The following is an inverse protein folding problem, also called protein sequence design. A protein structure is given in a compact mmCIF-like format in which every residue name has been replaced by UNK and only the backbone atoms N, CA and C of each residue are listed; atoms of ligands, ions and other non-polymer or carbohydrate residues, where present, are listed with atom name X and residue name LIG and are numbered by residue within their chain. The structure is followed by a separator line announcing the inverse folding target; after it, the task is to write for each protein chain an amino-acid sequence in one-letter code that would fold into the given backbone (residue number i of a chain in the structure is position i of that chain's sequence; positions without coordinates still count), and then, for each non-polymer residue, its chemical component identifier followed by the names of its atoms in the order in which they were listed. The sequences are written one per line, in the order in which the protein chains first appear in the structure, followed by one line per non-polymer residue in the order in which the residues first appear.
data_IF_400953124319
#
_entry.id   IF_400953124319
#
_cell.length_a   1.000
_cell.length_b   1.000
_cell.length_c   1.000
_cell.angle_alpha   90.00
_cell.angle_beta   90.00
_cell.angle_gamma   90.00
#
_symmetry.space_group_name_H-M   'P 1'
#
loop_
_entity.id
_entity.type
_entity.pdbx_description
1 polymer ?
#
# COMPACT_ATOMS: atom_id res chain seq x y z
N UNK A 1 6.24 9.59 5.06
CA UNK A 1 5.36 8.50 4.15
C UNK A 1 6.07 7.45 3.38
N UNK A 2 6.98 7.93 2.81
CA UNK A 2 7.72 7.75 1.57
C UNK A 2 9.18 7.04 1.81
N UNK A 3 10.06 7.33 2.64
CA UNK A 3 11.32 6.74 3.15
C UNK A 3 11.11 5.59 4.06
N UNK A 4 9.53 5.67 4.42
CA UNK A 4 9.42 3.99 4.70
C UNK A 4 8.80 2.72 3.91
N UNK A 5 8.63 3.49 3.12
CA UNK A 5 8.41 2.43 2.03
C UNK A 5 9.28 1.80 1.25
N UNK A 6 10.32 3.40 0.94
CA UNK A 6 11.86 2.73 0.68
C UNK A 6 12.77 1.85 1.38
N UNK A 7 12.48 2.02 2.37
CA UNK A 7 13.23 1.17 3.41
C UNK A 7 12.67 -0.50 3.70
N UNK A 8 11.22 -0.38 3.43
CA UNK A 8 10.75 -1.74 3.65
C UNK A 8 10.99 -2.61 2.28
N UNK A 9 10.84 -1.64 1.00
CA UNK A 9 11.64 -2.38 -0.25
C UNK A 9 12.92 -2.90 -0.85
N UNK A 10 13.91 -2.64 0.44
CA UNK A 10 15.04 -3.32 0.94
C UNK A 10 14.85 -4.85 0.98
N UNK A 11 13.76 -5.14 1.60
CA UNK A 11 13.47 -6.19 2.60
C UNK A 11 12.64 -6.84 1.60
N UNK A 12 12.03 -6.54 0.09
CA UNK A 12 10.80 -6.90 -0.66
C UNK A 12 11.25 -8.65 -0.77
N UNK A 13 12.19 -9.26 -1.11
CA UNK A 13 12.68 -10.37 -1.62
C UNK A 13 12.63 -11.69 -0.53
N UNK A 14 12.20 -11.01 0.72
CA UNK A 14 12.15 -11.68 1.91
C UNK A 14 10.37 -12.05 2.15
N UNK A 15 9.43 -11.38 2.11
CA UNK A 15 8.11 -10.86 1.96
C UNK A 15 7.84 -12.39 1.41
N UNK A 16 6.60 -13.14 2.16
CA UNK A 16 6.12 -14.61 1.36
C UNK A 16 5.42 -14.80 2.15
N UNK A 17 4.25 -15.58 2.00
CA UNK A 17 2.80 -16.11 2.65
C UNK A 17 3.56 -16.64 3.90
N UNK A 18 3.02 -16.81 4.83
CA UNK A 18 3.68 -16.82 6.12
C UNK A 18 4.40 -15.83 6.86
N UNK A 19 5.03 -14.85 6.06
CA UNK A 19 5.97 -13.87 6.97
C UNK A 19 6.21 -12.62 5.94
N UNK A 20 5.48 -11.39 6.22
CA UNK A 20 5.58 -9.90 5.91
C UNK A 20 5.96 -9.37 6.19
N UNK A 21 6.84 -8.07 5.17
CA UNK A 21 7.49 -7.06 6.06
C UNK A 21 6.77 -5.94 6.75
N UNK A 22 6.45 -5.39 7.88
CA UNK A 22 5.55 -4.59 8.38
C UNK A 22 6.31 -3.14 8.65
N UNK A 23 5.94 -2.38 7.21
CA UNK A 23 6.33 -0.98 7.15
C UNK A 23 5.28 -0.20 8.99
N UNK A 24 4.32 -0.18 9.53
CA UNK A 24 4.05 0.30 10.41
C UNK A 24 2.45 0.71 9.64
N UNK A 25 1.79 0.88 10.79
CA UNK A 25 0.21 1.00 10.45
C UNK A 25 -0.11 2.21 9.34
N UNK A 26 -1.60 2.13 9.05
CA UNK A 26 -2.10 2.85 8.27
C UNK A 26 -2.37 4.29 8.85
N UNK A 27 -1.84 5.36 8.32
CA UNK A 27 -2.00 6.76 8.63
C UNK A 27 -3.21 7.90 8.10
N UNK A 28 -3.92 6.65 6.82
CA UNK A 28 -5.36 6.87 6.71
C UNK A 28 -6.19 7.48 7.68
N UNK A 29 -6.66 8.65 7.78
CA UNK A 29 -7.72 9.35 8.65
C UNK A 29 -6.94 9.79 9.55
N UNK A 30 -5.23 9.79 9.92
CA UNK A 30 -5.17 10.23 11.06
C UNK A 30 -4.79 12.48 10.85
N UNK A 31 -5.37 12.94 9.84
CA UNK A 31 -5.19 13.80 9.63
C UNK A 31 -3.79 14.21 9.03
N UNK A 32 -3.32 15.23 8.70
CA UNK A 32 -1.93 15.62 7.75
C UNK A 32 -1.65 15.51 6.53
N UNK A 33 -2.51 14.80 5.80
CA UNK A 33 -2.59 14.34 4.39
C UNK A 33 -3.58 14.90 3.64
N UNK A 34 -4.02 15.10 2.43
CA UNK A 34 -4.79 15.28 1.64
C UNK A 34 -5.56 13.23 1.34
N UNK A 35 -6.45 13.37 0.72
CA UNK A 35 -7.52 12.69 0.46
C UNK A 35 -6.20 11.63 -0.75
N UNK A 36 -6.04 12.28 -1.52
CA UNK A 36 -4.98 11.80 -2.49
C UNK A 36 -4.18 11.24 -1.94
N UNK A 37 -3.36 11.53 -1.34
CA UNK A 37 -2.36 10.95 -0.63
C UNK A 37 -2.23 9.82 0.59
N UNK A 38 -3.61 10.05 0.74
CA UNK A 38 -4.27 9.00 1.37
C UNK A 38 -4.48 7.59 0.86
N UNK A 39 -5.18 7.91 0.22
CA UNK A 39 -5.28 6.71 -1.51
C UNK A 39 -3.76 5.93 -2.10
N UNK A 40 -2.65 7.30 -1.78
CA UNK A 40 -0.83 6.57 -2.25
C UNK A 40 -0.94 5.75 -1.03
N UNK A 41 -0.85 6.33 -0.13
CA UNK A 41 -0.68 5.88 1.11
C UNK A 41 -1.01 3.89 1.13
N UNK A 42 -2.22 3.96 1.07
CA UNK A 42 -2.93 2.59 1.05
C UNK A 42 -2.80 1.53 -0.29
N UNK A 43 -3.00 2.01 -1.04
CA UNK A 43 -2.48 1.17 -2.09
C UNK A 43 -0.40 1.23 -2.25
N UNK A 44 -0.02 1.56 -1.82
CA UNK A 44 1.39 1.76 -1.78
C UNK A 44 1.53 0.20 -0.59
N UNK A 45 0.94 0.69 0.71
CA UNK A 45 1.05 -0.64 1.96
C UNK A 45 0.47 -1.92 1.00
N UNK A 46 -0.86 -2.00 0.59
CA UNK A 46 -1.30 -2.73 -0.53
C UNK A 46 -0.44 -4.12 -1.01
N UNK A 47 0.09 -2.88 -2.29
CA UNK A 47 1.26 -3.65 -3.32
C UNK A 47 2.80 -4.04 -2.67
N UNK A 48 2.90 -3.41 -1.05
CA UNK A 48 4.00 -3.87 -0.82
C UNK A 48 3.69 -5.33 0.43
N UNK A 49 2.31 -5.93 0.24
CA UNK A 49 1.98 -7.16 1.47
C UNK A 49 2.14 -6.70 2.84
N UNK A 50 1.61 -5.43 3.20
CA UNK A 50 1.95 -4.92 4.24
C UNK A 50 0.79 -5.40 5.36
N UNK A 51 0.85 -5.52 6.56
CA UNK A 51 -0.21 -5.67 6.91
C UNK A 51 -0.75 -4.62 7.48
N UNK A 52 -2.51 -4.68 6.61
CA UNK A 52 -3.07 -3.25 6.39
C UNK A 52 -3.57 -2.83 8.23
N UNK A 53 -2.84 -2.55 8.77
CA UNK A 53 -3.51 -2.28 10.32
C UNK A 53 -3.87 -0.49 10.18
N UNK A 54 -5.78 -0.54 10.97
CA UNK A 54 -5.77 0.22 10.87
C UNK A 54 -5.10 1.74 12.25
N UNK A 55 -4.87 2.89 12.18
CA UNK A 55 -4.26 3.50 12.57
C UNK A 55 -5.03 4.58 13.83
N UNK A 56 -6.28 4.39 13.14
CA UNK A 56 -6.70 5.92 13.11
C UNK A 56 -8.32 5.57 14.09
N UNK A 57 -9.20 6.75 14.91
CA UNK A 57 -10.19 6.50 15.29
C UNK A 57 -11.53 6.52 14.83
N UNK A 58 -11.77 5.18 14.50
CA UNK A 58 -13.06 4.59 14.05
C UNK A 58 -14.02 5.82 14.21
N UNK A 59 -14.36 6.00 15.45
CA UNK A 59 -15.11 6.60 16.45
C UNK A 59 -15.45 7.71 15.83
N UNK A 60 -14.56 8.55 14.92
CA UNK A 60 -14.33 9.83 14.07
C UNK A 60 -14.04 10.06 12.90
N UNK A 61 -14.21 8.86 12.37
CA UNK A 61 -13.83 8.45 10.73
C UNK A 61 -14.58 8.97 9.64
N UNK A 62 -14.11 10.04 8.88
CA UNK A 62 -15.66 10.40 7.76
C UNK A 62 -15.44 9.05 6.66
N UNK A 63 -16.28 9.25 6.29
CA UNK A 63 -17.18 8.73 5.11
C UNK A 63 -16.01 8.33 3.77
N UNK A 64 -15.28 9.61 3.42
CA UNK A 64 -13.99 9.51 2.09
C UNK A 64 -13.15 8.48 3.13
N UNK A 65 -12.95 8.77 4.37
CA UNK A 65 -11.86 7.89 4.59
C UNK A 65 -12.20 5.98 4.53
N UNK A 66 -13.10 6.05 5.15
CA UNK A 66 -13.75 4.57 5.09
C UNK A 66 -13.91 4.00 3.65
N UNK A 67 -14.03 5.09 2.87
CA UNK A 67 -14.04 4.42 1.14
C UNK A 67 -12.73 4.10 0.89
N UNK A 68 -11.54 4.91 1.23
CA UNK A 68 -10.22 4.43 1.13
C UNK A 68 -9.54 2.87 1.81
N UNK A 69 -10.38 2.88 3.15
CA UNK A 69 -9.93 1.51 4.15
C UNK A 69 -10.72 0.49 3.61
N UNK A 70 -11.90 0.43 3.25
CA UNK A 70 -12.59 -0.54 2.58
C UNK A 70 -12.81 -0.36 1.18
N UNK A 71 -11.54 -0.21 0.28
CA UNK A 71 -11.58 -0.21 -1.37
C UNK A 71 -11.31 -2.03 -1.33
N UNK A 72 -12.08 -3.04 -1.91
CA UNK A 72 -12.19 -3.97 -1.98
C UNK A 72 -10.63 -4.39 -2.93
N UNK A 73 -11.42 -3.45 -4.01
CA UNK A 73 -9.65 -3.83 -4.84
C UNK A 73 -8.79 -3.49 -4.74
N UNK A 74 -8.40 -2.76 -4.05
CA UNK A 74 -6.91 -2.61 -3.19
C UNK A 74 -6.85 -3.68 -1.88
N UNK A 75 -7.46 -3.94 -0.93
CA UNK A 75 -7.80 -4.92 -0.38
C UNK A 75 -7.33 -6.54 -1.14
N UNK A 76 -8.20 -6.43 -2.02
CA UNK A 76 -7.73 -7.92 -3.34
C UNK A 76 -6.27 -7.90 -3.61
N UNK A 77 -5.73 -6.69 -3.89
CA UNK A 77 -4.65 -6.84 -4.17
C UNK A 77 -3.52 -7.54 -3.33
N UNK A 78 -4.11 -6.65 -1.89
CA UNK A 78 -2.93 -7.00 -0.77
C UNK A 78 -2.96 -8.34 -0.22
N UNK A 79 -4.15 -9.31 -0.34
CA UNK A 79 -4.53 -10.09 -0.08
C UNK A 79 -4.52 -11.27 -1.36
N UNK A 80 -3.49 -10.67 -2.39
CA UNK A 80 -3.60 -12.15 -3.39
C UNK A 80 -3.09 -13.27 -2.47
N UNK A 81 -2.54 -14.12 -3.20
CA UNK A 81 -2.50 -15.81 -3.00
C UNK A 81 -1.35 -16.29 -3.68
N UNK A 82 -0.62 -15.41 -4.56
CA UNK A 82 0.42 -15.32 -4.83
C UNK A 82 1.38 -14.77 -4.03
N UNK A 83 1.42 -13.49 -3.14
CA UNK A 83 2.02 -12.84 -2.00
C UNK A 83 3.43 -12.79 -2.36
N UNK A 84 3.64 -12.00 -3.66
CA UNK A 84 4.63 -11.43 -3.94
C UNK A 84 4.52 -9.80 -3.33
N UNK A 85 5.47 -9.39 -2.84
CA UNK A 85 6.00 -8.25 -2.66
C UNK A 85 6.30 -7.07 -3.90
N UNK A 86 5.38 -6.16 -4.14
CA UNK A 86 5.94 -5.60 -5.20
C UNK A 86 7.73 -4.60 -4.92
N UNK A 87 8.74 -4.67 -6.01
CA UNK A 87 9.63 -4.16 -5.63
C UNK A 87 9.38 -2.65 -6.61
N UNK A 88 10.36 -1.97 -6.01
CA UNK A 88 10.76 -0.34 -6.81
C UNK A 88 11.36 -0.96 -8.26
N UNK A 89 11.14 -0.44 -9.34
CA UNK A 89 12.36 -1.34 -10.73
C UNK A 89 12.88 0.36 -11.05
N UNK A 90 12.29 1.16 -11.08
CA UNK A 90 13.31 2.73 -11.52
C UNK A 90 12.75 3.57 -11.68
N UNK A 91 13.54 5.07 -11.16
CA UNK A 91 13.11 6.12 -10.62
C UNK A 91 13.61 7.23 -12.20
N UNK A 92 12.54 7.21 -12.66
CA UNK A 92 13.49 8.40 -14.28
C UNK A 92 12.91 9.71 -13.19
N UNK A 93 13.23 11.08 -13.98
CA UNK A 93 12.53 12.14 -12.89
C UNK A 93 10.80 12.44 -13.68
N UNK A 94 10.62 11.60 -14.65
CA UNK A 94 9.52 12.04 -15.25
C UNK A 94 8.25 11.00 -14.86
N UNK A 95 8.80 9.50 -14.19
CA UNK A 95 7.73 8.58 -14.60
C UNK A 95 7.60 7.52 -13.36
N UNK A 96 6.58 7.12 -13.15
CA UNK A 96 5.74 6.21 -12.14
C UNK A 96 6.34 4.98 -12.02
N UNK A 97 7.05 4.28 -10.56
CA UNK A 97 7.41 3.35 -10.15
C UNK A 97 6.45 2.07 -10.92
N UNK A 98 7.67 1.66 -11.68
CA UNK A 98 7.06 0.32 -12.49
C UNK A 98 7.42 -0.83 -11.44
N UNK A 99 6.43 -1.87 -11.52
CA UNK A 99 6.53 -2.89 -10.37
C UNK A 99 6.14 -3.91 -11.26
N UNK A 100 7.53 -4.43 -11.66
CA UNK A 100 7.58 -5.51 -12.68
C UNK A 100 6.79 -6.77 -12.12
N UNK A 101 6.51 -7.38 -10.88
CA UNK A 101 5.74 -8.26 -10.66
C UNK A 101 4.52 -8.34 -9.98
N UNK A 102 4.06 -7.16 -10.71
CA UNK A 102 1.81 -6.74 -9.91
C UNK A 102 1.69 -6.56 -11.46
N UNK A 103 1.97 -6.53 -12.23
CA UNK A 103 1.37 -5.59 -13.69
C UNK A 103 -0.32 -6.17 -13.66
N UNK A 104 -0.62 -7.16 -12.96
CA UNK A 104 -1.94 -7.89 -12.98
C UNK A 104 -2.99 -7.00 -12.20
N UNK A 105 -2.25 -6.31 -11.10
CA UNK A 105 -2.72 -5.18 -9.38
C UNK A 105 -3.28 -4.30 -10.43
N UNK A 106 -1.65 -3.87 -10.91
CA UNK A 106 -2.14 -2.23 -11.04
C UNK A 106 -3.30 -2.12 -12.37
N UNK A 107 -3.13 -2.84 -12.81
CA UNK A 107 -4.69 -2.92 -14.16
C UNK A 107 -5.85 -2.73 -13.29
N UNK A 108 -5.96 -3.18 -12.06
CA UNK A 108 -7.38 -3.13 -11.25
C UNK A 108 -7.70 -2.31 -10.25
N UNK A 109 -5.98 -0.69 -10.36
CA UNK A 109 -6.16 -0.11 -9.45
C UNK A 109 -6.41 1.72 -10.42
N UNK A 110 -6.86 1.33 -11.68
CA UNK A 110 -7.10 2.60 -12.42
C UNK A 110 -8.91 3.00 -12.28
#
# INVERSE_FOLDING_TARGET
MIRIADLNNKWAKYAKPGGWNDPDMLQVGNGGMRESEYRVHFSLWAIMKAPLLIGCDLSRVSNATLRILGNDEVIAVNQDRLGVQARKVQVSEDSLIEVREVRWALARLG
#
